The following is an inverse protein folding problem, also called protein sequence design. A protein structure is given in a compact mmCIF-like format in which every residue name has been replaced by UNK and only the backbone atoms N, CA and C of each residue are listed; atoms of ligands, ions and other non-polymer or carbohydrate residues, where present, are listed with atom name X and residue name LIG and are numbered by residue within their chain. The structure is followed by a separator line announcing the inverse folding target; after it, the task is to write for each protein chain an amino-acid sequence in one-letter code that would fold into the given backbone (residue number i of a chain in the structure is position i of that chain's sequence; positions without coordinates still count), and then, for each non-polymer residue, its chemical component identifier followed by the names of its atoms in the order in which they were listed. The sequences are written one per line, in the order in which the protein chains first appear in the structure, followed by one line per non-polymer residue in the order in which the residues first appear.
data_IF_897358168799
#
_entry.id   IF_897358168799
#
_cell.length_a   1.000
_cell.length_b   1.000
_cell.length_c   1.000
_cell.angle_alpha   90.00
_cell.angle_beta   90.00
_cell.angle_gamma   90.00
#
_symmetry.space_group_name_H-M   'P 1'
#
loop_
_entity.id
_entity.type
_entity.pdbx_description
1 polymer ?
#
# COMPACT_ATOMS: atom_id res chain seq x y z
N UNK A 1 10.83 -20.76 -5.74
CA UNK A 1 11.27 -19.01 -6.44
C UNK A 1 10.68 -18.83 -7.71
N UNK A 2 9.90 -17.67 -7.44
CA UNK A 2 9.99 -17.50 -8.91
C UNK A 2 10.79 -17.02 -9.61
N UNK A 3 10.81 -17.60 -10.86
CA UNK A 3 12.05 -16.95 -11.59
C UNK A 3 11.87 -15.89 -12.03
N UNK A 4 11.14 -14.42 -12.12
CA UNK A 4 11.15 -13.55 -12.54
C UNK A 4 11.49 -12.49 -11.91
N UNK A 5 10.59 -12.27 -10.37
CA UNK A 5 10.94 -11.97 -9.28
C UNK A 5 10.94 -12.09 -8.01
N UNK A 6 11.08 -11.41 -7.44
CA UNK A 6 10.90 -12.08 -5.66
C UNK A 6 9.73 -11.34 -5.23
N UNK A 7 8.80 -11.84 -4.89
CA UNK A 7 7.06 -11.91 -4.35
C UNK A 7 7.74 -11.66 -2.87
N UNK A 8 6.23 -10.92 -2.26
CA UNK A 8 5.97 -10.59 -1.02
C UNK A 8 6.04 -12.38 0.15
N UNK A 9 5.67 -13.10 -0.85
CA UNK A 9 5.78 -13.84 0.05
C UNK A 9 7.42 -15.13 0.37
N UNK A 10 8.16 -14.67 -0.70
CA UNK A 10 10.05 -15.12 -0.84
C UNK A 10 10.82 -13.99 0.17
N UNK A 11 10.13 -12.97 0.23
CA UNK A 11 10.71 -11.72 1.14
C UNK A 11 10.26 -12.22 2.14
N UNK A 12 8.89 -12.14 2.88
CA UNK A 12 8.57 -12.26 4.45
C UNK A 12 9.00 -13.83 4.58
N UNK A 13 9.49 -15.16 4.17
CA UNK A 13 10.16 -15.97 4.28
C UNK A 13 11.34 -15.96 4.71
N UNK A 14 12.30 -14.75 4.00
CA UNK A 14 13.27 -13.99 4.69
C UNK A 14 13.29 -13.79 6.25
N UNK A 15 12.63 -12.96 6.41
CA UNK A 15 11.75 -12.30 7.87
C UNK A 15 11.60 -13.37 8.71
N UNK A 16 10.89 -14.21 8.24
CA UNK A 16 9.96 -15.07 8.83
C UNK A 16 10.28 -16.59 8.64
N UNK A 17 11.56 -17.24 8.81
CA UNK A 17 11.76 -18.24 8.33
C UNK A 17 11.00 -19.35 8.86
N UNK A 18 10.30 -20.17 7.94
CA UNK A 18 9.06 -21.36 8.04
C UNK A 18 7.92 -21.29 8.30
N UNK A 19 7.23 -19.67 8.88
CA UNK A 19 6.08 -19.26 8.93
C UNK A 19 5.26 -18.86 8.09
N UNK A 20 3.84 -19.43 8.01
CA UNK A 20 3.14 -18.24 6.97
C UNK A 20 2.41 -17.06 7.95
N UNK A 21 2.36 -15.95 6.91
CA UNK A 21 2.28 -15.24 7.77
C UNK A 21 1.15 -14.38 6.59
N UNK A 22 0.06 -13.30 7.42
CA UNK A 22 -1.13 -12.73 6.92
C UNK A 22 -1.19 -11.64 7.61
N UNK A 23 -1.24 -10.20 6.62
CA UNK A 23 -1.55 -8.45 7.02
C UNK A 23 -3.43 -9.01 8.05
N UNK A 24 -2.79 -8.27 9.00
CA UNK A 24 -4.39 -7.86 9.65
C UNK A 24 -4.50 -6.29 9.15
N UNK A 25 -5.57 -6.00 8.54
CA UNK A 25 -5.45 -4.21 8.96
C UNK A 25 -6.26 -4.51 10.20
N UNK A 26 -6.63 -3.18 10.80
CA UNK A 26 -6.76 -2.65 11.55
C UNK A 26 -6.98 -0.85 11.48
N UNK A 27 -8.34 -0.21 12.12
CA UNK A 27 -8.42 1.14 11.94
C UNK A 27 -7.88 1.47 12.99
N UNK A 28 -7.25 2.67 12.96
CA UNK A 28 -7.07 3.15 14.28
C UNK A 28 -8.13 4.69 14.65
N UNK A 29 -8.98 4.89 13.75
CA UNK A 29 -9.84 6.08 13.47
C UNK A 29 -8.93 7.19 13.43
N UNK A 30 -7.69 7.53 13.26
CA UNK A 30 -7.06 8.59 13.26
C UNK A 30 -7.31 8.92 11.91
N UNK A 31 -7.25 10.34 11.57
CA UNK A 31 -7.43 11.11 10.63
C UNK A 31 -6.11 11.20 9.57
N UNK A 32 -6.34 11.95 8.65
CA UNK A 32 -5.63 12.33 7.61
C UNK A 32 -5.19 14.07 7.89
N UNK A 33 -3.99 14.45 6.90
CA UNK A 33 -3.75 15.88 7.57
C UNK A 33 -4.08 16.65 5.62
N UNK A 34 -4.57 15.48 5.20
CA UNK A 34 -5.36 15.79 3.93
C UNK A 34 -6.52 16.04 3.55
N UNK A 35 -7.07 15.69 4.93
CA UNK A 35 -8.52 15.90 4.85
C UNK A 35 -9.06 17.02 5.83
N UNK A 36 -8.36 16.95 7.24
CA UNK A 36 -8.85 17.64 8.34
C UNK A 36 -8.30 19.35 7.77
N UNK A 37 -7.55 19.70 7.03
CA UNK A 37 -7.20 20.88 7.09
C UNK A 37 -5.93 21.28 7.21
N UNK A 38 -5.44 20.89 7.99
CA UNK A 38 -3.79 20.84 8.27
C UNK A 38 -2.69 21.22 7.27
N UNK A 39 -2.65 20.37 5.81
CA UNK A 39 -2.27 20.31 4.24
C UNK A 39 -3.02 20.80 3.57
N UNK A 40 -4.51 19.80 3.72
CA UNK A 40 -5.53 20.38 2.76
C UNK A 40 -6.77 19.30 2.99
N UNK A 41 -7.88 20.11 2.47
CA UNK A 41 -9.32 19.64 2.50
C UNK A 41 -9.46 18.48 1.35
N UNK A 42 -10.65 17.56 1.92
CA UNK A 42 -11.35 16.80 0.93
C UNK A 42 -10.21 15.35 0.89
N UNK A 43 -9.42 15.53 0.58
CA UNK A 43 -8.28 14.23 0.66
C UNK A 43 -7.54 14.20 -0.66
N UNK A 44 -6.92 13.24 -1.20
CA UNK A 44 -6.76 12.70 -2.55
C UNK A 44 -8.53 12.25 -3.26
N UNK A 45 -8.28 12.46 -4.52
CA UNK A 45 -9.38 12.94 -5.23
C UNK A 45 -9.91 11.56 -5.43
N UNK A 46 -8.85 10.08 -5.25
CA UNK A 46 -9.07 8.71 -5.28
C UNK A 46 -9.62 8.14 -4.78
N UNK A 47 -9.55 8.51 -3.44
CA UNK A 47 -9.61 8.13 -1.92
C UNK A 47 -10.90 7.63 -1.43
N UNK A 48 -11.22 6.42 -1.11
CA UNK A 48 -12.11 5.80 -0.26
C UNK A 48 -11.52 5.12 0.70
N UNK A 49 -11.81 5.69 2.32
CA UNK A 49 -11.02 5.07 3.34
C UNK A 49 -11.99 3.27 3.46
N UNK A 50 -12.91 3.59 3.23
CA UNK A 50 -14.31 2.18 3.34
C UNK A 50 -13.91 1.27 2.54
N UNK A 51 -13.05 1.41 1.58
CA UNK A 51 -12.84 0.43 0.63
C UNK A 51 -11.74 -0.67 1.15
N UNK A 52 -11.08 0.04 2.41
CA UNK A 52 -9.68 -1.01 2.63
C UNK A 52 -10.11 -1.29 3.93
N UNK A 53 -11.24 -0.63 4.44
CA UNK A 53 -11.53 -1.22 5.63
C UNK A 53 -12.12 -2.43 6.10
N UNK A 54 -11.86 -3.87 6.43
CA UNK A 54 -12.72 -4.76 6.68
C UNK A 54 -13.74 -4.93 7.67
N UNK A 55 -14.51 -5.65 7.23
CA UNK A 55 -15.98 -5.70 8.17
C UNK A 55 -15.51 -6.38 9.42
N UNK A 56 -15.06 -6.72 9.69
CA UNK A 56 -14.36 -7.09 11.17
C UNK A 56 -13.40 -5.82 11.96
N UNK A 57 -13.43 -5.03 11.38
CA UNK A 57 -12.65 -3.55 12.30
C UNK A 57 -14.14 -2.46 12.54
N UNK A 58 -15.32 -2.74 11.79
CA UNK A 58 -16.34 -2.15 12.06
C UNK A 58 -17.05 -2.71 13.53
N UNK A 59 -17.30 -1.54 14.40
CA UNK A 59 -18.09 -1.95 15.91
C UNK A 59 -16.53 -2.79 16.95
N UNK A 60 -15.82 -2.65 16.44
CA UNK A 60 -14.57 -3.01 17.24
C UNK A 60 -14.14 -1.62 18.45
N UNK A 61 -13.79 -1.85 19.59
CA UNK A 61 -13.75 -0.59 20.07
C UNK A 61 -12.32 -0.59 20.42
N UNK A 62 -11.41 -1.39 19.97
CA UNK A 62 -10.11 -1.61 20.35
C UNK A 62 -9.04 -2.27 18.61
N UNK A 63 -8.04 -2.32 18.97
CA UNK A 63 -7.11 -2.55 18.19
C UNK A 63 -6.89 -4.41 18.59
N UNK A 64 -7.04 -4.55 19.79
CA UNK A 64 -6.99 -5.92 19.95
C UNK A 64 -8.22 -6.42 19.49
N UNK A 65 -9.45 -6.04 19.64
CA UNK A 65 -10.86 -6.42 19.20
C UNK A 65 -10.72 -6.94 17.17
N UNK A 66 -9.85 -5.76 16.82
CA UNK A 66 -10.26 -5.72 15.31
C UNK A 66 -9.46 -6.88 15.03
N UNK A 67 -7.69 -7.37 15.73
CA UNK A 67 -7.02 -8.16 15.50
C UNK A 67 -7.49 -9.26 15.73
N UNK A 68 -8.17 -9.63 16.85
CA UNK A 68 -8.53 -11.47 17.34
C UNK A 68 -9.88 -11.25 15.98
N UNK A 69 -10.93 -10.27 15.70
CA UNK A 69 -11.84 -10.49 14.38
C UNK A 69 -10.86 -10.85 13.45
N UNK A 70 -9.67 -10.47 12.74
CA UNK A 70 -9.52 -10.89 11.62
C UNK A 70 -8.52 -11.96 11.94
N UNK A 71 -8.20 -12.58 13.50
CA UNK A 71 -7.73 -14.13 13.17
C UNK A 71 -8.78 -14.81 13.52
N UNK A 72 -10.37 -14.69 13.39
CA UNK A 72 -10.87 -15.56 13.31
C UNK A 72 -11.31 -15.62 12.33
N UNK A 73 -11.64 -14.42 11.65
CA UNK A 73 -11.82 -14.81 9.92
C UNK A 73 -11.04 -15.29 8.94
N UNK A 74 -9.35 -15.02 9.37
CA UNK A 74 -8.10 -15.87 8.33
C UNK A 74 -7.91 -17.11 9.04
N UNK A 75 -8.29 -17.19 10.33
CA UNK A 75 -7.50 -18.69 11.14
C UNK A 75 -8.13 -19.75 10.74
N UNK A 76 -9.61 -19.60 10.41
CA UNK A 76 -10.29 -21.00 9.80
C UNK A 76 -9.91 -21.77 8.80
N UNK A 77 -8.65 -21.35 7.90
CA UNK A 77 -8.59 -22.07 6.62
C UNK A 77 -7.11 -22.68 7.45
N UNK A 78 -6.12 -21.66 8.13
CA UNK A 78 -4.54 -21.84 8.45
C UNK A 78 -4.23 -21.53 10.54
N UNK A 79 -4.29 -23.29 10.55
CA UNK A 79 -4.80 -22.91 12.29
C UNK A 79 -3.04 -22.34 12.56
N UNK A 80 -2.24 -22.59 12.26
CA UNK A 80 -0.66 -22.14 12.52
C UNK A 80 -0.46 -20.87 12.18
N UNK A 81 -0.93 -20.07 11.13
CA UNK A 81 -0.69 -18.51 10.44
C UNK A 81 -0.36 -17.86 11.66
N UNK A 82 0.38 -17.09 11.31
CA UNK A 82 1.06 -15.98 12.14
C UNK A 82 0.51 -14.63 11.59
N UNK A 83 0.50 -13.50 12.38
CA UNK A 83 0.11 -12.62 12.20
C UNK A 83 0.74 -11.22 11.75
N UNK A 84 0.27 -10.12 10.93
CA UNK A 84 1.24 -8.47 10.94
C UNK A 84 0.15 -7.72 10.93
N UNK A 85 0.18 -6.86 12.22
CA UNK A 85 -0.90 -6.16 12.52
C UNK A 85 -0.55 -4.92 11.58
N UNK A 86 -1.81 -4.55 10.42
CA UNK A 86 -1.75 -3.71 9.69
C UNK A 86 -2.36 -1.86 9.68
N UNK A 87 -1.90 -1.02 10.17
CA UNK A 87 -2.00 -0.17 10.16
C UNK A 87 -2.40 0.52 9.23
N UNK A 88 -3.68 0.71 8.14
CA UNK A 88 -3.77 0.74 6.74
C UNK A 88 -4.80 2.05 6.39
N UNK A 89 -5.58 2.08 7.79
CA UNK A 89 -6.53 2.97 7.66
C UNK A 89 -6.11 4.29 7.61
N UNK A 90 -6.60 5.57 6.61
CA UNK A 90 -5.72 6.77 6.52
C UNK A 90 -4.59 7.10 6.43
N UNK A 91 -3.97 7.50 7.83
CA UNK A 91 -2.44 7.37 7.85
C UNK A 91 -1.82 6.78 9.33
N UNK A 92 -1.34 5.85 9.47
CA UNK A 92 -1.22 5.46 10.29
C UNK A 92 0.04 6.17 11.36
N UNK A 93 0.59 6.49 10.87
CA UNK A 93 1.30 7.71 12.04
C UNK A 93 1.31 9.05 12.12
N UNK A 94 -0.52 9.41 11.57
CA UNK A 94 -0.98 10.92 11.87
C UNK A 94 -1.72 10.80 13.59
N UNK A 95 -1.19 12.25 13.99
CA UNK A 95 -1.68 12.44 15.14
C UNK A 95 -1.44 11.93 16.23
N UNK A 96 -1.38 11.37 17.57
CA UNK A 96 -0.91 11.19 18.81
C UNK A 96 -1.01 9.42 19.00
N UNK A 97 -0.44 8.94 20.20
CA UNK A 97 -0.50 7.74 20.62
C UNK A 97 -0.34 6.56 19.61
N UNK A 98 0.75 6.81 18.60
CA UNK A 98 1.37 5.86 17.52
C UNK A 98 1.98 4.62 18.42
N UNK A 99 2.89 5.10 19.56
CA UNK A 99 3.21 3.61 20.38
C UNK A 99 2.56 2.62 21.40
N UNK A 100 0.84 3.99 21.89
CA UNK A 100 0.49 3.37 22.29
C UNK A 100 -0.47 2.07 21.36
N UNK A 101 -1.15 2.26 20.29
CA UNK A 101 -1.54 1.31 19.08
C UNK A 101 -0.24 0.46 18.91
N UNK A 102 0.90 0.58 18.41
CA UNK A 102 1.96 -0.79 18.01
C UNK A 102 1.64 -1.15 19.55
N UNK A 103 2.16 -1.03 20.69
CA UNK A 103 2.16 -1.51 22.24
C UNK A 103 0.73 -2.51 22.01
N UNK A 104 -0.56 -1.94 21.92
CA UNK A 104 -1.49 -3.31 22.04
C UNK A 104 -1.34 -3.89 21.26
N UNK A 105 -1.47 -3.16 19.69
CA UNK A 105 -0.97 -4.62 18.85
C UNK A 105 0.17 -5.71 18.82
N UNK A 106 0.88 -5.56 19.82
CA UNK A 106 1.91 -6.73 19.53
C UNK A 106 1.83 -7.57 21.15
N UNK A 107 1.28 -7.02 21.83
CA UNK A 107 0.29 -8.05 22.79
C UNK A 107 -0.79 -8.80 22.25
N UNK A 108 -0.95 -8.88 21.24
CA UNK A 108 -1.93 -9.92 20.57
C UNK A 108 -1.06 -11.18 20.37
N UNK A 109 -1.82 -11.97 21.03
CA UNK A 109 -0.84 -13.59 20.48
C UNK A 109 -0.75 -13.81 19.18
N UNK A 110 0.05 -14.65 18.55
CA UNK A 110 0.20 -14.67 17.26
C UNK A 110 0.26 -13.49 16.34
N UNK A 111 0.35 -12.17 16.63
CA UNK A 111 0.95 -11.05 16.27
C UNK A 111 3.00 -11.43 16.10
N UNK A 112 3.54 -11.26 14.79
CA UNK A 112 4.98 -11.16 14.87
C UNK A 112 5.70 -10.21 14.47
N UNK A 113 5.14 -9.03 14.03
CA UNK A 113 5.43 -7.92 12.93
C UNK A 113 4.25 -6.94 12.71
N UNK A 114 4.48 -5.57 12.58
CA UNK A 114 3.67 -5.11 12.38
C UNK A 114 3.67 -3.98 11.37
N UNK A 115 2.74 -3.72 10.47
CA UNK A 115 2.95 -3.01 9.10
C UNK A 115 2.07 -1.53 9.44
N UNK A 116 3.01 -0.62 9.11
CA UNK A 116 1.87 1.23 9.07
C UNK A 116 2.57 1.37 7.66
N UNK A 117 1.09 1.93 7.23
CA UNK A 117 0.89 2.38 5.82
C UNK A 117 0.79 3.89 6.58
N UNK A 118 1.44 4.88 5.77
CA UNK A 118 1.28 6.08 6.00
C UNK A 118 1.82 6.94 4.78
N UNK A 119 1.60 8.56 4.85
CA UNK A 119 1.90 8.97 3.78
C UNK A 119 3.77 9.68 3.98
N UNK A 120 4.18 10.07 3.08
CA UNK A 120 5.69 10.51 3.36
C UNK A 120 5.83 11.56 4.19
N UNK A 121 4.56 12.76 3.98
CA UNK A 121 4.87 14.15 4.43
C UNK A 121 4.26 14.17 6.59
N UNK A 122 3.95 12.52 6.56
CA UNK A 122 3.72 12.41 8.14
C UNK A 122 4.73 11.48 8.86
N UNK A 123 5.81 11.47 8.33
CA UNK A 123 7.54 11.09 8.99
C UNK A 123 7.72 11.67 9.34
N UNK A 124 7.80 12.32 10.31
CA UNK A 124 8.80 13.36 11.26
C UNK A 124 9.60 12.78 11.96
N UNK A 125 10.83 13.44 12.27
CA UNK A 125 12.28 12.61 13.33
C UNK A 125 11.54 12.02 14.57
N UNK A 126 10.73 12.51 15.27
CA UNK A 126 10.53 11.75 16.56
C UNK A 126 9.41 10.33 15.97
N UNK A 127 8.60 10.44 15.19
CA UNK A 127 7.75 9.22 14.57
C UNK A 127 8.60 8.33 14.00
N UNK A 128 9.50 8.58 12.97
CA UNK A 128 10.72 7.76 13.14
C UNK A 128 11.65 7.01 13.57
N UNK A 129 11.55 7.61 14.62
CA UNK A 129 12.62 7.26 16.25
C UNK A 129 11.77 6.34 17.00
N UNK A 130 10.39 6.64 17.05
CA UNK A 130 9.40 5.65 17.77
C UNK A 130 9.51 4.14 17.02
N UNK A 131 9.30 4.37 15.56
CA UNK A 131 9.18 3.18 14.46
C UNK A 131 10.76 2.40 15.11
N UNK A 132 11.90 2.83 15.11
CA UNK A 132 12.61 2.23 14.81
C UNK A 132 13.33 1.61 16.43
N UNK A 133 13.05 2.66 17.55
CA UNK A 133 13.26 2.00 18.72
C UNK A 133 12.23 0.78 18.76
N UNK A 134 10.90 0.63 18.40
CA UNK A 134 9.78 -0.54 18.33
C UNK A 134 10.36 -1.60 17.74
N UNK A 135 10.97 -1.12 16.57
CA UNK A 135 11.60 -2.25 15.07
C UNK A 135 12.80 -3.62 16.26
N UNK A 136 13.28 -2.64 17.53
CA UNK A 136 14.56 -3.65 17.88
C UNK A 136 13.57 -4.86 18.89
N UNK A 137 12.28 -4.56 19.04
CA UNK A 137 11.34 -6.16 19.69
C UNK A 137 10.76 -6.37 18.79
N UNK A 138 10.26 -5.89 17.42
CA UNK A 138 9.35 -6.92 16.96
C UNK A 138 9.67 -6.19 15.55
N UNK A 139 9.72 -6.74 14.28
CA UNK A 139 9.89 -6.53 12.97
C UNK A 139 8.89 -5.16 12.75
N UNK A 140 9.12 -4.18 11.98
CA UNK A 140 8.08 -2.91 11.43
C UNK A 140 8.59 -2.46 10.17
N UNK A 141 7.13 -3.18 9.15
CA UNK A 141 7.19 -2.82 7.58
C UNK A 141 6.97 -1.36 8.10
N UNK A 142 7.45 -0.50 6.75
CA UNK A 142 6.90 1.15 6.68
C UNK A 142 6.54 1.08 4.91
N UNK A 143 5.14 1.24 4.85
CA UNK A 143 4.67 1.18 3.53
C UNK A 143 3.73 2.92 3.60
N UNK A 144 4.73 3.20 2.70
CA UNK A 144 5.16 4.71 2.24
C UNK A 144 3.60 4.74 1.20
N UNK A 145 3.10 6.14 1.08
CA UNK A 145 2.22 5.82 0.08
C UNK A 145 2.80 7.12 -1.47
N UNK A 146 3.78 6.93 -1.83
CA UNK A 146 4.48 8.08 -2.79
C UNK A 146 3.50 7.63 -4.18
N UNK A 147 2.89 6.99 -4.59
CA UNK A 147 1.62 7.01 -5.74
C UNK A 147 2.23 7.60 -7.02
N UNK A 148 2.70 8.31 -7.20
CA UNK A 148 3.71 8.81 -8.31
C UNK A 148 4.95 10.15 -8.17
N UNK A 149 5.63 10.25 -8.95
CA UNK A 149 7.01 11.29 -8.79
C UNK A 149 6.64 12.29 -9.80
N UNK A 150 5.30 12.60 -10.37
CA UNK A 150 5.61 13.67 -11.19
C UNK A 150 4.27 14.73 -9.72
N UNK A 151 5.27 15.92 -9.90
CA UNK A 151 4.76 16.75 -9.30
C UNK A 151 3.52 17.55 -9.71
N UNK A 152 2.72 17.63 -10.96
CA UNK A 152 1.57 17.98 -12.02
C UNK A 152 1.02 16.63 -11.36
N UNK A 153 0.88 15.31 -11.62
CA UNK A 153 0.31 14.70 -10.87
C UNK A 153 -0.26 14.50 -9.69
N UNK A 154 0.53 14.66 -8.67
CA UNK A 154 0.11 14.88 -7.08
C UNK A 154 -0.59 16.20 -6.88
N UNK A 155 -0.48 17.10 -7.46
CA UNK A 155 -1.41 17.88 -7.55
C UNK A 155 -2.69 17.92 -7.96
N UNK A 156 -2.76 17.40 -9.46
CA UNK A 156 -3.95 17.39 -9.70
C UNK A 156 -4.79 15.91 -8.68
N UNK A 157 -4.22 15.65 -8.31
CA UNK A 157 -5.08 14.13 -7.70
C UNK A 157 -5.35 14.74 -5.74
N UNK A 158 -4.50 15.94 -5.92
CA UNK A 158 -4.55 16.53 -4.62
C UNK A 158 -3.94 15.93 -3.40
N UNK A 159 -2.45 15.51 -3.78
CA UNK A 159 -2.02 14.55 -2.52
C UNK A 159 -1.37 14.66 -1.82
N UNK A 160 -0.98 16.32 -2.01
CA UNK A 160 -0.48 17.19 -0.76
C UNK A 160 1.01 17.22 -0.69
N UNK A 161 1.54 16.42 -1.10
CA UNK A 161 2.62 16.23 -0.89
C UNK A 161 3.73 16.48 -2.18
N UNK A 162 5.28 16.52 -2.45
CA UNK A 162 6.18 16.34 -3.67
C UNK A 162 6.69 15.06 -3.64
N UNK A 163 7.20 15.01 -4.98
CA UNK A 163 8.51 13.79 -5.29
C UNK A 163 9.60 14.17 -4.07
N UNK A 164 9.85 15.02 -4.19
CA UNK A 164 11.26 15.25 -2.93
C UNK A 164 10.74 14.45 -1.78
N UNK A 165 9.64 15.17 -0.90
CA UNK A 165 9.23 14.65 0.11
C UNK A 165 8.77 13.46 0.67
N UNK A 166 8.38 12.62 -0.71
CA UNK A 166 8.82 11.12 -0.81
C UNK A 166 9.79 10.68 -0.69
N UNK A 167 10.66 11.02 -1.74
CA UNK A 167 11.80 10.79 -1.62
C UNK A 167 12.86 11.04 -0.28
N UNK A 168 12.69 11.86 0.03
CA UNK A 168 13.71 12.27 1.55
C UNK A 168 12.83 11.50 2.51
N UNK A 169 11.40 11.02 2.99
CA UNK A 169 11.08 10.25 3.97
C UNK A 169 11.18 8.83 3.46
N UNK A 170 11.26 8.30 2.32
CA UNK A 170 12.52 6.75 1.96
C UNK A 170 13.70 6.71 2.55
N UNK A 171 14.58 7.94 2.50
CA UNK A 171 15.36 7.77 2.76
C UNK A 171 16.23 7.57 3.73
N UNK A 172 15.35 8.86 5.02
CA UNK A 172 15.49 8.54 6.46
C UNK A 172 14.73 7.83 7.03
N UNK A 173 14.17 7.11 6.38
CA UNK A 173 13.06 5.47 7.32
C UNK A 173 14.12 4.32 6.97
N UNK A 174 14.65 4.63 5.82
CA UNK A 174 16.06 3.63 5.56
C UNK A 174 17.16 3.48 6.10
N UNK A 175 17.71 5.09 6.28
CA UNK A 175 18.80 4.90 7.27
C UNK A 175 18.39 4.97 8.74
N UNK A 176 17.25 5.00 9.09
CA UNK A 176 16.58 4.02 10.46
C UNK A 176 16.44 2.66 10.55
N UNK A 177 17.13 2.29 9.80
CA UNK A 177 17.09 0.44 9.56
C UNK A 177 15.41 0.36 9.20
N UNK A 178 14.19 0.69 9.17
CA UNK A 178 13.37 0.11 8.80
C UNK A 178 13.17 -0.50 7.52
N UNK A 179 12.11 -1.69 7.98
CA UNK A 179 11.82 -2.12 6.41
C UNK A 179 10.69 -1.28 5.88
N UNK A 180 11.28 -0.72 4.62
CA UNK A 180 10.99 0.22 3.81
C UNK A 180 9.98 -0.41 2.10
N UNK A 181 8.52 0.03 2.53
CA UNK A 181 7.64 -0.62 1.42
C UNK A 181 7.29 1.02 0.94
N UNK A 182 7.02 0.53 -0.34
CA UNK A 182 6.13 1.74 -1.73
C UNK A 182 5.19 1.52 -2.23
N UNK A 183 4.18 2.34 -2.15
CA UNK A 183 2.74 2.32 -2.73
C UNK A 183 3.15 3.27 -4.37
N UNK A 184 2.91 2.66 -5.68
CA UNK A 184 2.72 3.22 -6.57
C UNK A 184 1.10 3.40 -7.70
N UNK A 185 0.56 4.27 -8.13
CA UNK A 185 -0.14 3.88 -8.73
C UNK A 185 -0.70 4.15 -10.19
N UNK A 186 -0.48 3.07 -10.99
CA UNK A 186 -0.42 2.79 -12.70
C UNK A 186 -2.07 3.74 -12.79
N UNK A 187 -1.90 4.52 -14.32
CA UNK A 187 -3.38 5.31 -14.76
C UNK A 187 -3.16 6.96 -14.36
N UNK A 188 -2.88 7.10 -12.66
CA UNK A 188 -3.38 8.39 -12.38
C UNK A 188 -3.65 9.10 -13.41
N UNK A 189 -4.51 10.47 -13.27
CA UNK A 189 -4.95 11.46 -14.24
C UNK A 189 -3.60 12.34 -14.63
N UNK A 190 -3.29 12.10 -15.91
CA UNK A 190 -2.27 13.61 -16.77
C UNK A 190 -1.15 12.56 -16.61
N UNK A 191 -1.20 11.06 -16.39
CA UNK A 191 -0.23 10.36 -16.39
C UNK A 191 -0.21 9.34 -18.02
N UNK A 192 0.92 9.30 -18.86
CA UNK A 192 1.10 8.27 -19.84
C UNK A 192 1.98 7.23 -19.29
N UNK A 193 2.53 6.05 -20.18
CA UNK A 193 3.03 5.17 -20.05
C UNK A 193 4.57 5.51 -19.67
N UNK A 194 4.91 6.32 -20.11
CA UNK A 194 6.37 6.50 -19.82
C UNK A 194 6.73 7.03 -18.30
N UNK A 195 5.74 8.21 -18.06
CA UNK A 195 5.75 9.18 -17.21
C UNK A 195 5.72 7.61 -16.12
N UNK A 196 4.66 6.61 -15.94
CA UNK A 196 4.13 5.86 -14.54
C UNK A 196 5.74 4.53 -14.85
N UNK A 197 6.75 4.33 -15.79
CA UNK A 197 7.84 3.95 -15.92
C UNK A 197 9.04 4.52 -15.50
N UNK A 198 8.71 5.70 -15.73
CA UNK A 198 10.06 6.61 -15.08
C UNK A 198 10.11 6.86 -13.56
N UNK A 199 8.27 7.05 -13.17
CA UNK A 199 8.60 6.49 -11.70
C UNK A 199 8.60 5.10 -11.48
N UNK A 200 8.43 4.04 -11.89
CA UNK A 200 8.81 3.18 -11.35
C UNK A 200 10.53 2.95 -11.39
N UNK A 201 11.32 3.36 -12.49
CA UNK A 201 12.94 3.26 -12.48
C UNK A 201 13.26 4.41 -11.20
N UNK A 202 12.73 5.42 -11.36
CA UNK A 202 13.67 6.08 -9.94
C UNK A 202 13.38 5.29 -8.37
N UNK A 203 11.88 5.03 -7.88
CA UNK A 203 11.84 4.23 -6.84
C UNK A 203 12.31 2.92 -7.04
N UNK A 204 12.69 2.33 -7.82
CA UNK A 204 13.69 0.99 -8.19
C UNK A 204 15.13 1.19 -7.41
N UNK A 205 15.00 2.56 -7.87
CA UNK A 205 17.29 2.98 -7.19
C UNK A 205 17.03 3.50 -5.68
N UNK A 206 15.92 3.95 -5.18
CA UNK A 206 15.74 4.03 -3.88
C UNK A 206 16.30 2.77 -3.32
N UNK A 207 16.33 2.78 -1.69
CA UNK A 207 16.71 1.85 -0.56
C UNK A 207 15.61 1.51 0.00
N UNK A 208 14.89 0.68 -1.01
CA UNK A 208 13.37 0.37 -0.43
C UNK A 208 13.52 -1.70 -0.53
N UNK A 209 12.73 -2.12 0.23
CA UNK A 209 12.44 -3.89 0.27
C UNK A 209 11.38 -3.83 -0.29
N UNK A 210 10.26 -3.24 -0.52
CA UNK A 210 9.21 -3.93 -1.13
C UNK A 210 8.09 -2.74 -2.10
N UNK A 211 8.13 -2.83 -3.08
CA UNK A 211 6.96 -2.21 -4.10
C UNK A 211 5.61 -2.99 -4.24
N UNK A 212 4.60 -2.03 -4.01
CA UNK A 212 3.25 -2.34 -4.44
C UNK A 212 3.06 -1.44 -5.26
N UNK A 213 2.33 -2.43 -6.10
CA UNK A 213 1.76 -1.32 -7.66
C UNK A 213 0.24 -1.37 -7.72
N UNK A 214 -0.81 -0.54 -7.89
CA UNK A 214 -1.72 -0.52 -7.77
C UNK A 214 -2.13 0.26 -9.08
N UNK A 215 -3.48 -0.70 -9.86
CA UNK A 215 -3.82 0.06 -10.89
C UNK A 215 -4.91 1.28 -10.33
N UNK A 216 -5.18 2.07 -11.22
CA UNK A 216 -6.09 3.18 -10.64
C UNK A 216 -7.48 3.15 -10.70
N UNK A 217 -8.29 2.73 -9.45
CA UNK A 217 -9.74 2.23 -9.52
C UNK A 217 -10.38 3.52 -9.29
N UNK A 218 -11.27 3.52 -9.96
CA UNK A 218 -12.33 4.88 -9.64
C UNK A 218 -13.63 4.21 -8.36
N UNK A 219 -13.15 4.77 -7.39
CA UNK A 219 -14.72 4.42 -6.35
C UNK A 219 -15.60 5.67 -6.33
N UNK A 220 -16.88 4.59 -6.03
CA UNK A 220 -18.39 5.35 -6.15
C UNK A 220 -18.03 6.14 -4.52
N UNK A 221 -18.64 7.65 -4.88
CA UNK A 221 -18.30 8.34 -3.58
C UNK A 221 -17.04 9.02 -3.50
N UNK A 222 -16.15 9.03 -4.07
CA UNK A 222 -14.42 9.71 -4.70
C UNK A 222 -15.22 11.07 -5.44
N UNK A 223 -14.18 12.52 -5.30
CA UNK A 223 -13.71 13.39 -5.92
C UNK A 223 -13.49 12.71 -7.56
N UNK A 224 -12.52 12.01 -7.54
CA UNK A 224 -12.60 11.68 -8.63
C UNK A 224 -13.17 10.83 -9.49
N UNK A 225 -14.65 10.14 -9.23
CA UNK A 225 -16.00 9.82 -9.67
C UNK A 225 -16.68 10.98 -10.17
N UNK A 226 -16.90 11.93 -9.14
CA UNK A 226 -17.96 12.92 -9.04
C UNK A 226 -17.46 13.49 -10.18
N UNK A 227 -16.37 14.45 -10.71
CA UNK A 227 -15.04 14.86 -11.13
C UNK A 227 -15.54 13.96 -13.02
N UNK A 228 -15.05 13.07 -12.95
CA UNK A 228 -15.51 12.67 -13.90
C UNK A 228 -17.14 12.29 -14.89
N UNK A 229 -18.33 12.19 -13.65
CA UNK A 229 -19.55 12.30 -14.05
C UNK A 229 -19.56 13.65 -14.47
N UNK A 230 -19.34 14.89 -13.98
CA UNK A 230 -19.15 16.03 -14.28
C UNK A 230 -18.87 16.35 -15.81
N UNK A 231 -18.02 15.82 -16.46
CA UNK A 231 -16.93 16.08 -17.47
C UNK A 231 -15.53 16.80 -17.22
N UNK A 232 -15.53 17.35 -15.43
CA UNK A 232 -14.17 17.86 -15.26
C UNK A 232 -13.05 17.03 -15.55
N UNK A 233 -12.98 15.81 -15.51
CA UNK A 233 -12.36 15.01 -15.39
C UNK A 233 -11.84 14.13 -15.99
N UNK A 234 -11.13 13.15 -17.17
CA UNK A 234 -10.68 12.42 -17.63
C UNK A 234 -9.89 11.01 -17.32
N UNK A 235 -10.04 10.06 -17.05
CA UNK A 235 -9.39 8.96 -16.75
C UNK A 235 -9.50 7.90 -17.97
N UNK A 236 -8.32 7.40 -18.53
CA UNK A 236 -8.31 6.05 -19.30
C UNK A 236 -7.54 5.22 -18.37
N UNK A 237 -9.13 4.03 -17.42
CA UNK A 237 -8.34 3.18 -16.77
C UNK A 237 -7.95 2.25 -18.51
N UNK A 238 -7.15 1.70 -17.37
CA UNK A 238 -6.09 0.34 -18.36
C UNK A 238 -7.28 -0.66 -18.59
N UNK A 239 -7.42 -1.04 -19.83
CA UNK A 239 -7.86 -2.69 -20.42
C UNK A 239 -6.70 -3.62 -19.27
N UNK A 240 -6.99 -5.04 -19.15
CA UNK A 240 -6.24 -5.79 -18.45
C UNK A 240 -5.27 -6.40 -19.30
N UNK A 241 -5.65 -6.88 -20.13
CA UNK A 241 -4.44 -6.96 -21.46
C UNK A 241 -3.07 -5.43 -21.32
N UNK A 242 -3.60 -4.56 -21.73
CA UNK A 242 -2.94 -3.07 -21.38
C UNK A 242 -1.85 -3.42 -20.32
N UNK A 243 -2.88 -3.56 -19.18
CA UNK A 243 -2.27 -3.14 -17.79
C UNK A 243 -1.15 -4.67 -17.58
N UNK A 244 -1.13 -5.59 -18.10
CA UNK A 244 -0.45 -6.74 -18.11
C UNK A 244 1.01 -6.59 -18.75
N UNK A 245 0.75 -6.01 -19.98
CA UNK A 245 2.02 -5.57 -21.02
C UNK A 245 2.77 -4.27 -19.91
N UNK A 246 2.03 -3.85 -19.15
CA UNK A 246 2.75 -2.42 -18.81
C UNK A 246 3.38 -3.58 -17.43
N UNK A 247 2.66 -4.55 -16.36
CA UNK A 247 3.36 -5.10 -15.49
C UNK A 247 4.54 -5.69 -16.34
N UNK A 248 4.62 -6.51 -17.29
CA UNK A 248 5.92 -7.14 -17.80
C UNK A 248 6.81 -5.81 -17.97
N UNK A 249 6.75 -4.42 -18.04
CA UNK A 249 7.80 -3.82 -18.33
C UNK A 249 8.64 -3.15 -16.84
N UNK A 250 7.51 -3.34 -16.03
CA UNK A 250 7.93 -3.23 -14.47
C UNK A 250 8.59 -4.12 -13.97
N UNK A 251 7.64 -5.43 -14.04
CA UNK A 251 8.55 -6.37 -13.53
C UNK A 251 10.16 -6.93 -14.45
N UNK A 252 10.71 -5.93 -15.07
CA UNK A 252 12.31 -6.30 -16.13
C UNK A 252 12.61 -5.02 -15.56
N UNK A 253 12.34 -3.81 -15.22
CA UNK A 253 12.87 -2.85 -14.28
C UNK A 253 13.34 -2.91 -13.18
N UNK A 254 12.40 -3.63 -12.16
CA UNK A 254 12.81 -4.02 -10.83
C UNK A 254 13.08 -4.19 -10.48
N UNK A 255 14.53 -4.34 -9.97
CA UNK A 255 15.72 -5.56 -9.57
C UNK A 255 15.22 -6.37 -8.43
N UNK A 256 16.25 -7.68 -8.19
CA UNK A 256 15.13 -8.83 -7.48
C UNK A 256 15.61 -8.28 -5.40
N UNK A 257 16.58 -7.18 -5.24
CA UNK A 257 16.51 -7.08 -4.56
C UNK A 257 15.45 -6.44 -3.90
N UNK A 258 14.19 -5.74 -4.27
CA UNK A 258 12.89 -5.53 -4.14
C UNK A 258 11.85 -6.39 -4.31
N UNK A 259 11.09 -6.70 -3.99
CA UNK A 259 10.12 -7.86 -3.26
C UNK A 259 8.79 -7.11 -4.02
N UNK A 260 8.31 -7.77 -5.01
CA UNK A 260 7.08 -7.29 -5.40
C UNK A 260 5.48 -7.37 -4.51
N UNK A 261 4.72 -6.84 -4.26
CA UNK A 261 4.02 -7.11 -3.06
C UNK A 261 2.33 -7.42 -3.57
N UNK A 262 2.45 -7.02 -4.57
CA UNK A 262 0.88 -7.00 -5.67
C UNK A 262 1.32 -6.05 -6.78
N UNK A 263 0.31 -6.37 -7.95
CA UNK A 263 -0.30 -5.64 -9.07
C UNK A 263 -1.45 -5.26 -9.23
N UNK A 264 -2.50 -5.44 -8.17
CA UNK A 264 -4.11 -4.97 -8.26
C UNK A 264 -4.84 -4.50 -6.56
N UNK A 265 -5.13 -3.43 -7.17
CA UNK A 265 -5.59 -2.56 -5.91
C UNK A 265 -7.07 -3.92 -6.22
N UNK A 266 -7.66 -3.89 -4.95
CA UNK A 266 -8.58 -4.69 -4.76
C UNK A 266 -9.92 -4.15 -3.81
N UNK A 267 -10.70 -3.08 -3.92
CA UNK A 267 -11.78 -2.80 -3.46
C UNK A 267 -12.80 -3.53 -3.54
N UNK A 268 -14.24 -3.73 -2.77
CA UNK A 268 -15.31 -4.33 -3.07
C UNK A 268 -15.85 -3.84 -3.74
N UNK A 269 -16.47 -5.22 -4.87
CA UNK A 269 -16.60 -5.11 -6.17
C UNK A 269 -17.70 -4.26 -6.16
N UNK A 270 -18.90 -3.83 -4.93
CA UNK A 270 -19.97 -2.81 -5.08
C UNK A 270 -19.55 -1.50 -4.81
N UNK A 271 -18.61 -0.88 -4.64
CA UNK A 271 -17.35 0.24 -4.79
C UNK A 271 -17.12 0.47 -5.94
N UNK A 272 -16.45 -0.54 -6.91
CA UNK A 272 -15.83 -0.13 -7.88
C UNK A 272 -16.71 0.42 -9.70
N UNK A 273 -16.43 1.69 -10.13
CA UNK A 273 -17.00 2.06 -11.25
C UNK A 273 -16.12 1.45 -12.18
N UNK A 274 -14.78 1.61 -12.16
CA UNK A 274 -13.60 1.48 -13.22
C UNK A 274 -12.52 1.15 -12.46
N UNK A 275 -11.52 0.24 -13.14
CA UNK A 275 -11.47 -0.58 -14.09
C UNK A 275 -12.79 -1.82 -13.84
N UNK A 276 -13.78 -2.54 -14.38
CA UNK A 276 -14.71 -3.50 -14.58
C UNK A 276 -14.07 -5.18 -14.43
N UNK A 277 -12.39 -5.02 -13.87
CA UNK A 277 -12.12 -6.62 -13.74
C UNK A 277 -12.51 -7.49 -13.04
N UNK A 278 -13.21 -8.25 -12.87
CA UNK A 278 -13.31 -9.03 -12.04
C UNK A 278 -12.27 -10.19 -11.78
N UNK A 279 -11.23 -9.73 -11.49
CA UNK A 279 -10.11 -10.79 -11.15
C UNK A 279 -9.26 -10.88 -9.94
N UNK A 280 -8.99 -11.49 -9.42
CA UNK A 280 -8.29 -11.40 -8.27
C UNK A 280 -6.51 -11.58 -8.15
N UNK A 281 -5.80 -10.45 -7.24
CA UNK A 281 -4.47 -10.35 -7.49
C UNK A 281 -3.93 -12.30 -7.87
N UNK A 282 -3.62 -12.95 -6.99
CA UNK A 282 -3.22 -14.00 -7.85
C UNK A 282 -3.40 -14.54 -9.17
N UNK A 283 -4.53 -14.65 -9.55
CA UNK A 283 -4.98 -14.65 -11.17
C UNK A 283 -4.46 -13.99 -11.93
N UNK A 284 -4.56 -12.70 -11.60
CA UNK A 284 -3.33 -11.67 -12.41
C UNK A 284 -2.19 -12.12 -12.19
N UNK A 285 -1.52 -12.22 -10.94
CA UNK A 285 -0.46 -12.63 -10.91
C UNK A 285 -0.16 -13.98 -12.08
N UNK A 286 -0.83 -15.19 -12.11
CA UNK A 286 -0.81 -16.52 -12.91
C UNK A 286 -0.60 -15.48 -14.37
N UNK A 287 -1.19 -14.84 -14.86
CA UNK A 287 -1.54 -14.10 -16.15
C UNK A 287 0.08 -13.66 -16.37
N UNK A 288 0.29 -12.79 -15.98
CA UNK A 288 1.47 -12.18 -15.94
C UNK A 288 2.81 -13.30 -16.09
N UNK A 289 2.86 -14.21 -15.17
CA UNK A 289 3.55 -15.22 -15.31
C UNK A 289 3.56 -15.73 -16.89
N UNK A 290 2.40 -16.40 -17.20
CA UNK A 290 2.67 -16.89 -18.17
C UNK A 290 3.22 -16.09 -19.46
N UNK A 291 2.98 -14.99 -19.40
CA UNK A 291 3.18 -13.67 -20.23
C UNK A 291 4.90 -13.19 -20.19
N UNK A 292 5.41 -13.19 -19.15
CA UNK A 292 6.39 -13.24 -18.69
C UNK A 292 7.53 -14.35 -19.28
N UNK A 293 7.34 -15.48 -18.92
CA UNK A 293 7.44 -17.41 -19.75
C UNK A 293 7.31 -16.97 -21.48
N UNK A 294 6.16 -16.41 -21.82
CA UNK A 294 6.46 -15.90 -23.57
C UNK A 294 7.08 -15.33 -24.31
N UNK A 295 7.88 -14.32 -23.66
CA UNK A 295 8.15 -13.04 -24.42
C UNK A 295 9.63 -13.14 -23.58
N UNK A 296 10.16 -13.89 -23.31
CA UNK A 296 11.53 -14.74 -23.31
C UNK A 296 11.56 -15.54 -24.95
#
# INVERSE_FOLDING_TARGET
MNPFFTDYSEYLGRVFPSVKVQKLSVNTGRGCPNRDGTIGKGGCIYCNNESFTPGYCFGAESIREQLEGGKRFFGRKYPTMKYLAYFQSFTGTYGSGLLQDLEEASCVDGVIGIVVGTRPDCLGEETLETLADFSMRMPVFLEIGVESLHDSTLRLINRGHTAAVAEDAVLRASEKGLHVGVHLIAGLPGENEEMMLETVRRVAGWPIDTLKLHQLQVLKGTALSEKIKRGEMAVKPFELEEYLDFCVKVVKMVPRRIALERFLSQAPPGMVEMPGWKIKNYQFTNMLLKRLTKGD
#
